data_IF_225124227371
#
_entry.id   IF_225124227371
#
_cell.length_a   1.000
_cell.length_b   1.000
_cell.length_c   1.000
_cell.angle_alpha   90.00
_cell.angle_beta   90.00
_cell.angle_gamma   90.00
#
_symmetry.space_group_name_H-M   'P 1'
#
loop_
_entity.id
_entity.type
_entity.pdbx_description
1 polymer ?
#
# COMPACT_ATOMS: atom_id res chain seq x y z
N UNK A 1 13.64 -18.05 7.54
CA UNK A 1 12.98 -17.56 6.54
C UNK A 1 14.31 -17.88 5.25
N UNK A 2 13.99 -18.06 4.09
CA UNK A 2 15.19 -18.33 3.03
C UNK A 2 15.68 -17.38 2.48
N UNK A 3 17.55 -17.49 1.83
CA UNK A 3 18.03 -16.43 1.66
C UNK A 3 17.49 -17.12 0.10
N UNK A 4 17.63 -16.17 -1.15
CA UNK A 4 18.08 -16.46 -2.42
C UNK A 4 19.67 -17.07 -2.39
N UNK A 5 19.33 -17.62 -4.21
CA UNK A 5 20.74 -18.34 -4.41
C UNK A 5 21.76 -17.04 -4.41
N UNK A 6 21.32 -15.84 -4.85
CA UNK A 6 22.63 -14.60 -4.80
C UNK A 6 22.97 -14.54 -3.54
N UNK A 7 21.76 -14.10 -2.57
CA UNK A 7 22.22 -14.06 -0.84
C UNK A 7 23.39 -14.92 -0.71
N UNK A 8 22.66 -16.61 -0.85
CA UNK A 8 23.75 -17.75 -0.04
C UNK A 8 24.96 -17.43 -1.18
N UNK A 9 25.43 -17.10 -2.61
CA UNK A 9 26.47 -17.48 -2.71
C UNK A 9 27.34 -16.03 -2.78
N UNK A 10 26.51 -14.82 -2.26
CA UNK A 10 27.30 -13.59 -1.94
C UNK A 10 27.72 -14.12 -0.31
N UNK A 11 27.50 -15.20 0.44
CA UNK A 11 28.13 -15.27 1.52
C UNK A 11 28.84 -16.35 1.32
N UNK A 12 29.58 -17.07 0.96
CA UNK A 12 30.68 -17.95 0.40
C UNK A 12 31.51 -16.95 0.06
N UNK A 13 32.72 -17.32 0.61
CA UNK A 13 33.99 -17.45 0.18
C UNK A 13 34.26 -16.41 -1.08
N UNK A 14 35.46 -15.62 -1.33
CA UNK A 14 35.38 -15.32 -3.03
C UNK A 14 36.00 -16.32 -3.90
N UNK A 15 37.02 -17.15 -3.18
CA UNK A 15 36.96 -17.85 -3.75
C UNK A 15 36.62 -19.25 -4.34
N UNK A 16 35.31 -19.44 -3.28
CA UNK A 16 34.25 -20.38 -3.67
C UNK A 16 33.19 -20.05 -4.85
N UNK A 17 32.86 -18.67 -4.70
CA UNK A 17 32.24 -17.97 -5.54
C UNK A 17 32.77 -17.88 -6.81
N UNK A 18 34.27 -17.84 -6.97
CA UNK A 18 34.89 -17.68 -8.31
C UNK A 18 34.77 -18.88 -8.90
N UNK A 19 35.08 -19.92 -7.87
CA UNK A 19 34.89 -21.36 -8.89
C UNK A 19 33.58 -21.86 -9.28
N UNK A 20 32.64 -21.18 -8.54
CA UNK A 20 31.25 -21.50 -9.15
C UNK A 20 31.24 -21.05 -10.34
N UNK A 21 31.53 -19.85 -10.53
CA UNK A 21 31.06 -18.80 -11.45
C UNK A 21 32.02 -18.88 -13.13
N UNK A 22 33.12 -20.27 -12.53
CA UNK A 22 34.02 -20.71 -13.54
C UNK A 22 33.49 -21.62 -14.75
N UNK A 23 32.53 -22.33 -14.41
CA UNK A 23 31.32 -23.78 -14.39
C UNK A 23 30.70 -22.80 -15.36
N UNK A 24 30.31 -21.57 -15.15
CA UNK A 24 29.18 -20.57 -15.98
C UNK A 24 29.91 -19.74 -17.69
N UNK A 25 29.18 -20.22 -18.84
CA UNK A 25 29.16 -19.28 -19.91
C UNK A 25 29.54 -17.84 -19.58
N UNK A 26 30.24 -17.03 -20.00
CA UNK A 26 30.37 -15.89 -20.11
C UNK A 26 28.46 -15.23 -20.72
N UNK A 27 28.06 -16.09 -21.27
CA UNK A 27 26.36 -16.06 -21.57
C UNK A 27 25.45 -16.38 -20.95
N UNK A 28 25.75 -16.96 -20.15
CA UNK A 28 25.16 -17.14 -18.59
C UNK A 28 25.14 -16.74 -17.78
N UNK A 29 26.16 -16.24 -17.86
CA UNK A 29 26.63 -14.73 -16.89
C UNK A 29 25.72 -14.02 -16.95
N UNK A 30 25.77 -13.53 -18.21
CA UNK A 30 25.06 -12.68 -18.21
C UNK A 30 23.69 -12.43 -18.52
N UNK A 31 22.44 -13.79 -18.72
CA UNK A 31 21.58 -14.41 -18.38
C UNK A 31 21.39 -14.15 -16.91
N UNK A 32 22.12 -14.52 -15.94
CA UNK A 32 21.61 -14.67 -14.43
C UNK A 32 21.63 -13.56 -13.60
N UNK A 33 22.10 -12.58 -14.42
CA UNK A 33 20.97 -11.31 -13.56
C UNK A 33 19.82 -11.01 -13.98
N UNK A 34 18.78 -12.12 -15.18
CA UNK A 34 17.41 -11.20 -15.49
C UNK A 34 16.77 -12.79 -14.83
N UNK A 35 17.62 -13.62 -14.07
CA UNK A 35 17.03 -14.98 -13.80
C UNK A 35 16.20 -15.11 -12.60
N UNK A 36 14.97 -15.06 -12.20
CA UNK A 36 14.24 -15.30 -11.21
C UNK A 36 14.52 -15.89 -10.08
N UNK A 37 14.91 -17.37 -9.83
CA UNK A 37 14.88 -18.20 -9.48
C UNK A 37 16.31 -18.32 -8.76
N UNK A 38 17.47 -17.21 -9.54
CA UNK A 38 18.45 -16.95 -8.87
C UNK A 38 18.25 -15.71 -7.88
N UNK A 39 18.14 -14.76 -7.95
CA UNK A 39 17.88 -13.61 -7.51
C UNK A 39 16.16 -13.42 -6.35
N UNK A 40 15.51 -14.29 -6.57
CA UNK A 40 14.11 -14.08 -5.72
C UNK A 40 14.27 -14.80 -4.26
N UNK A 41 14.14 -14.69 -3.15
CA UNK A 41 13.81 -15.36 -2.10
C UNK A 41 12.51 -16.20 -2.11
N UNK A 42 12.64 -16.90 -0.94
CA UNK A 42 11.63 -18.37 -1.16
C UNK A 42 10.30 -17.36 -1.18
N UNK A 43 10.21 -16.47 -0.27
CA UNK A 43 8.91 -15.77 0.44
C UNK A 43 8.44 -15.02 -1.43
N UNK A 44 9.20 -14.10 -1.95
CA UNK A 44 8.90 -13.96 -3.07
C UNK A 44 8.59 -14.47 -4.70
N UNK A 45 8.74 -15.88 -4.48
CA UNK A 45 8.34 -16.61 -5.52
C UNK A 45 6.78 -16.86 -5.27
N UNK A 46 6.29 -16.15 -6.51
CA UNK A 46 4.88 -16.62 -6.72
C UNK A 46 4.28 -17.91 -7.01
N UNK A 47 3.52 -18.42 -5.92
CA UNK A 47 2.98 -19.89 -5.52
C UNK A 47 2.75 -20.48 -7.16
N UNK A 48 3.39 -21.35 -8.24
CA UNK A 48 2.57 -22.00 -8.44
C UNK A 48 1.43 -23.16 -8.48
N UNK A 49 0.18 -23.45 -9.81
CA UNK A 49 -0.53 -24.42 -8.98
C UNK A 49 -2.31 -23.04 -9.97
N UNK A 50 -3.17 -24.42 -9.40
CA UNK A 50 -4.35 -23.61 -9.38
C UNK A 50 -4.97 -22.71 -8.52
N UNK A 51 -4.82 -21.62 -8.28
CA UNK A 51 -4.83 -20.35 -7.68
C UNK A 51 -6.06 -19.12 -8.57
N UNK A 52 -6.74 -18.03 -8.17
CA UNK A 52 -7.43 -17.33 -8.86
C UNK A 52 -6.99 -15.92 -8.50
N UNK A 53 -6.17 -15.68 -7.15
CA UNK A 53 -5.79 -14.81 -7.06
C UNK A 53 -4.72 -15.15 -6.25
N UNK A 54 -3.47 -14.63 -6.04
CA UNK A 54 -2.43 -14.34 -5.22
C UNK A 54 -2.48 -12.70 -4.93
N UNK A 55 -2.38 -12.65 -3.40
CA UNK A 55 -2.36 -11.44 -2.55
C UNK A 55 -0.46 -11.54 -1.95
N UNK A 56 0.50 -10.60 -2.36
CA UNK A 56 1.46 -10.47 -1.65
C UNK A 56 1.27 -9.21 -0.58
N UNK A 57 1.07 -9.70 0.41
CA UNK A 57 1.02 -8.52 1.36
C UNK A 57 2.47 -8.70 2.40
N UNK A 58 2.96 -7.55 2.06
CA UNK A 58 3.95 -7.45 2.84
C UNK A 58 4.56 -6.04 3.05
N UNK A 59 5.68 -5.74 4.16
CA UNK A 59 5.99 -4.75 4.52
C UNK A 59 6.75 -3.73 3.20
N UNK A 60 7.18 -2.58 3.28
CA UNK A 60 7.89 -1.36 2.83
C UNK A 60 9.16 -1.94 2.68
N UNK A 61 9.97 -2.29 1.27
CA UNK A 61 11.32 -2.61 1.21
C UNK A 61 11.28 -3.87 1.34
N UNK A 62 10.07 -4.80 1.06
CA UNK A 62 10.03 -6.44 0.68
C UNK A 62 10.56 -6.53 -0.25
N UNK A 63 10.37 -6.30 -1.74
CA UNK A 63 10.60 -6.24 -2.74
C UNK A 63 9.57 -6.68 -3.56
N UNK A 64 8.28 -6.14 -3.46
CA UNK A 64 7.33 -6.66 -3.64
C UNK A 64 6.88 -6.18 -5.47
N UNK A 65 7.70 -5.42 -5.84
CA UNK A 65 7.54 -4.60 -6.98
C UNK A 65 8.31 -5.80 -8.02
N UNK A 66 9.53 -6.08 -7.31
CA UNK A 66 10.56 -6.85 -7.78
C UNK A 66 9.90 -8.55 -8.37
N UNK A 67 9.16 -9.36 -7.24
CA UNK A 67 8.61 -10.55 -7.31
C UNK A 67 7.24 -9.93 -8.73
N UNK A 68 7.09 -9.05 -8.60
CA UNK A 68 5.93 -9.25 -9.39
C UNK A 68 6.00 -8.98 -10.74
N UNK A 69 7.24 -7.99 -11.30
CA UNK A 69 7.34 -7.57 -12.45
C UNK A 69 8.52 -9.08 -13.08
N UNK A 70 8.89 -10.25 -12.20
CA UNK A 70 9.65 -10.86 -12.20
C UNK A 70 8.79 -12.08 -12.89
N UNK A 71 7.25 -12.38 -12.05
CA UNK A 71 6.31 -13.18 -12.35
C UNK A 71 5.31 -12.75 -13.62
N UNK A 72 5.65 -11.35 -14.34
CA UNK A 72 4.97 -10.79 -15.38
C UNK A 72 5.73 -10.96 -16.67
N UNK A 73 6.98 -11.20 -15.97
CA UNK A 73 8.22 -11.88 -17.09
C UNK A 73 7.80 -13.17 -17.34
N UNK A 74 8.20 -14.27 -16.35
CA UNK A 74 7.84 -15.25 -16.38
C UNK A 74 6.48 -15.69 -17.26
N UNK A 75 5.35 -15.05 -16.88
CA UNK A 75 4.10 -15.59 -18.04
C UNK A 75 4.17 -15.32 -18.87
N UNK A 76 4.93 -13.76 -19.14
CA UNK A 76 4.80 -13.50 -21.10
C UNK A 76 5.53 -14.34 -21.94
N UNK A 77 7.20 -14.74 -20.96
CA UNK A 77 7.74 -15.64 -21.89
C UNK A 77 7.11 -17.07 -22.34
N UNK A 78 6.78 -18.00 -20.94
CA UNK A 78 5.97 -18.92 -20.97
C UNK A 78 4.74 -19.10 -21.86
N UNK A 79 3.73 -17.94 -22.27
CA UNK A 79 2.82 -18.13 -22.71
C UNK A 79 2.90 -16.99 -23.70
N UNK A 80 3.41 -17.37 -25.39
CA UNK A 80 3.40 -16.38 -26.12
C UNK A 80 2.17 -15.88 -26.65
N UNK A 81 1.85 -14.48 -26.87
CA UNK A 81 0.37 -13.97 -27.23
C UNK A 81 -0.12 -13.88 -26.24
N UNK A 82 0.09 -14.26 -24.90
CA UNK A 82 -0.65 -13.79 -23.83
C UNK A 82 -0.90 -12.65 -24.21
N UNK A 83 -2.23 -12.33 -22.73
CA UNK A 83 -3.13 -10.65 -22.14
C UNK A 83 -2.55 -10.70 -21.28
N UNK A 84 -1.85 -9.48 -20.51
CA UNK A 84 -1.93 -9.21 -19.12
C UNK A 84 -2.35 -7.67 -19.15
N UNK A 85 -3.06 -7.59 -17.75
CA UNK A 85 -3.65 -6.32 -17.36
C UNK A 85 -2.47 -5.57 -16.30
N UNK A 86 -2.35 -4.62 -16.26
CA UNK A 86 -1.19 -3.83 -15.15
C UNK A 86 -1.67 -2.62 -14.71
N UNK A 87 -2.34 -3.02 -13.04
CA UNK A 87 -2.94 -2.04 -12.97
C UNK A 87 -2.18 -1.46 -11.61
N UNK A 88 -2.78 -0.15 -11.11
CA UNK A 88 -2.31 0.54 -9.99
C UNK A 88 -3.11 1.70 -9.74
N UNK A 89 -2.80 2.58 -8.81
CA UNK A 89 -3.92 3.50 -8.23
C UNK A 89 -3.37 4.95 -9.30
N UNK A 90 -2.41 5.10 -10.02
CA UNK A 90 -2.69 6.16 -11.29
C UNK A 90 -1.87 5.07 -12.49
N UNK A 91 -1.89 5.82 -13.62
CA UNK A 91 -1.20 5.58 -14.82
C UNK A 91 0.31 5.87 -14.49
N UNK A 92 0.87 7.08 -13.92
CA UNK A 92 2.20 7.62 -14.00
C UNK A 92 3.14 6.79 -12.98
N UNK A 93 2.16 5.91 -11.70
CA UNK A 93 2.89 4.90 -10.43
C UNK A 93 2.49 3.50 -11.31
N UNK A 94 2.28 3.59 -12.22
CA UNK A 94 2.19 1.77 -13.20
C UNK A 94 3.66 2.04 -13.99
N UNK A 95 3.76 3.40 -14.85
CA UNK A 95 4.92 3.84 -15.68
C UNK A 95 6.45 4.05 -15.09
N UNK A 96 6.26 4.81 -13.75
CA UNK A 96 7.50 4.97 -13.07
C UNK A 96 8.01 3.84 -12.29
N UNK A 97 7.17 3.03 -11.68
CA UNK A 97 7.60 1.85 -10.87
C UNK A 97 7.29 0.73 -11.39
N UNK A 98 6.20 0.18 -12.21
CA UNK A 98 5.98 -0.76 -12.48
C UNK A 98 7.02 -1.42 -13.67
N UNK A 99 6.70 -0.29 -15.06
CA UNK A 99 7.54 -0.16 -16.31
C UNK A 99 9.03 -0.17 -15.95
N UNK A 100 9.33 1.57 -15.41
CA UNK A 100 10.21 1.72 -15.69
C UNK A 100 11.21 1.81 -15.08
N UNK A 101 10.44 1.54 -13.25
CA UNK A 101 11.88 1.54 -12.34
C UNK A 101 12.60 0.42 -12.25
N UNK A 102 13.57 0.76 -10.93
CA UNK A 102 14.76 -0.58 -11.18
C UNK A 102 14.49 -1.71 -10.85
N UNK A 103 12.98 -1.96 -10.50
CA UNK A 103 12.72 -2.95 -10.68
C UNK A 103 11.63 -4.04 -11.10
N UNK A 104 11.41 -2.90 -12.38
CA UNK A 104 10.15 -2.60 -13.40
C UNK A 104 9.96 -3.25 -14.56
N UNK A 105 9.51 -3.97 -14.86
CA UNK A 105 8.69 -4.92 -16.16
C UNK A 105 10.11 -4.67 -17.10
N UNK A 106 11.18 -3.38 -17.99
CA UNK A 106 12.06 -3.21 -18.34
C UNK A 106 13.13 -3.75 -18.45
N UNK A 107 13.43 -2.85 -16.43
CA UNK A 107 14.68 -3.81 -16.22
C UNK A 107 14.96 -5.19 -15.77
N UNK A 108 14.09 -6.13 -15.76
CA UNK A 108 13.94 -7.36 -15.45
C UNK A 108 13.91 -7.98 -16.55
N UNK A 109 14.17 -7.86 -17.62
CA UNK A 109 14.43 -8.42 -19.42
C UNK A 109 15.27 -8.57 -20.23
N UNK A 110 16.36 -9.30 -20.23
CA UNK A 110 17.17 -9.21 -20.99
C UNK A 110 16.89 -8.53 -22.72
N UNK A 111 17.64 -8.02 -23.15
CA UNK A 111 17.47 -6.66 -24.43
C UNK A 111 16.67 -8.03 -25.49
N UNK A 112 16.91 -9.23 -26.03
CA UNK A 112 15.75 -9.99 -26.76
C UNK A 112 14.88 -10.13 -26.59
N UNK A 113 14.15 -10.26 -25.47
CA UNK A 113 13.42 -10.59 -24.85
C UNK A 113 12.15 -9.00 -24.54
N UNK A 114 12.74 -8.05 -24.14
CA UNK A 114 12.49 -6.95 -23.86
C UNK A 114 11.56 -6.83 -24.20
N UNK A 115 10.14 -6.30 -23.82
CA UNK A 115 8.47 -5.45 -24.30
C UNK A 115 9.45 -3.81 -24.81
N UNK A 116 8.90 -3.84 -25.95
CA UNK A 116 8.30 -2.02 -26.20
C UNK A 116 7.59 -1.78 -25.46
N UNK A 117 7.88 -0.30 -24.55
CA UNK A 117 6.82 0.13 -24.01
C UNK A 117 5.67 1.66 -25.31
N UNK A 118 4.75 1.75 -24.94
CA UNK A 118 4.27 2.41 -26.06
C UNK A 118 3.04 3.77 -25.20
N UNK A 119 4.35 4.63 -24.76
CA UNK A 119 3.04 5.53 -23.81
C UNK A 119 1.87 6.11 -24.78
N UNK A 120 1.88 6.20 -26.02
CA UNK A 120 0.30 6.41 -26.44
C UNK A 120 -0.89 5.77 -26.63
N UNK A 121 -0.42 4.27 -26.14
CA UNK A 121 -1.52 3.38 -26.00
C UNK A 121 -1.85 2.89 -24.81
N UNK A 122 -0.94 3.64 -23.73
CA UNK A 122 -0.69 2.76 -22.14
C UNK A 122 -0.30 1.68 -22.45
N UNK A 123 0.85 0.88 -23.15
CA UNK A 123 0.55 -0.50 -23.02
C UNK A 123 2.57 -1.19 -23.58
N UNK A 124 2.57 -2.63 -22.97
CA UNK A 124 3.83 -3.19 -23.35
C UNK A 124 3.42 -4.09 -24.62
N UNK A 125 4.34 -4.40 -25.53
CA UNK A 125 4.59 -5.19 -26.46
C UNK A 125 5.60 -6.20 -26.66
N UNK A 126 5.59 -7.73 -25.91
CA UNK A 126 6.78 -8.23 -26.15
C UNK A 126 7.31 -8.96 -27.46
N UNK A 127 8.26 -9.38 -28.15
CA UNK A 127 8.56 -9.85 -29.76
C UNK A 127 7.96 -11.23 -29.84
N UNK A 128 7.21 -12.10 -28.39
CA UNK A 128 6.68 -13.17 -28.78
C UNK A 128 5.04 -12.96 -29.24
N UNK A 129 5.10 -11.56 -29.11
CA UNK A 129 3.56 -11.55 -29.45
C UNK A 129 2.70 -11.26 -27.96
N UNK A 130 3.23 -11.47 -27.12
CA UNK A 130 2.57 -10.90 -25.59
C UNK A 130 2.75 -9.40 -25.46
N UNK A 131 1.16 -9.24 -24.69
CA UNK A 131 0.54 -7.83 -24.67
C UNK A 131 0.30 -7.29 -23.30
N UNK A 132 1.06 -6.32 -22.70
CA UNK A 132 -0.23 -5.44 -21.58
C UNK A 132 -0.62 -4.48 -22.01
N UNK A 133 -1.67 -3.98 -20.98
CA UNK A 133 -2.25 -2.85 -20.87
C UNK A 133 -2.33 -2.57 -19.45
N UNK A 134 -1.97 -1.49 -19.16
CA UNK A 134 -1.75 -0.26 -18.30
C UNK A 134 -3.40 -0.02 -17.59
N UNK A 135 -3.85 -0.11 -16.67
CA UNK A 135 -5.14 0.54 -15.99
C UNK A 135 -4.71 1.32 -14.66
N UNK A 136 -5.42 2.01 -14.75
CA UNK A 136 -5.39 3.05 -13.53
C UNK A 136 -6.84 2.88 -12.62
N UNK A 137 -6.64 2.41 -11.45
CA UNK A 137 -7.84 2.95 -10.54
C UNK A 137 -8.55 4.14 -10.35
N UNK A 138 -8.32 5.35 -10.87
CA UNK A 138 -8.95 6.45 -11.39
C UNK A 138 -9.87 5.91 -12.77
N UNK A 139 -9.68 5.22 -13.36
CA UNK A 139 -10.53 5.32 -14.38
C UNK A 139 -10.81 3.85 -14.45
N UNK A 140 -12.00 3.48 -13.75
CA UNK A 140 -11.99 2.29 -13.78
C UNK A 140 -12.82 1.29 -14.77
N UNK A 141 -13.21 2.18 -15.73
CA UNK A 141 -13.84 1.76 -17.04
C UNK A 141 -12.77 1.22 -17.83
N UNK A 142 -12.02 1.54 -18.06
CA UNK A 142 -10.76 1.50 -18.66
C UNK A 142 -10.33 -0.06 -19.02
N UNK A 143 -10.78 -1.05 -17.63
CA UNK A 143 -10.77 -2.87 -17.44
C UNK A 143 -12.28 -3.29 -17.95
N UNK A 144 -13.12 -2.49 -18.78
CA UNK A 144 -14.37 -2.93 -19.37
C UNK A 144 -13.94 -3.22 -20.41
N UNK A 145 -14.16 -4.50 -21.64
CA UNK A 145 -14.41 -4.59 -22.75
C UNK A 145 -12.70 -5.15 -22.63
N UNK A 146 -11.69 -4.84 -22.61
CA UNK A 146 -10.24 -5.78 -23.01
C UNK A 146 -10.76 -7.39 -21.64
N UNK A 147 -9.90 -7.98 -22.17
CA UNK A 147 -9.93 -9.64 -21.41
C UNK A 147 -8.42 -10.00 -21.90
N UNK A 148 -8.45 -10.33 -20.15
CA UNK A 148 -7.08 -10.81 -19.98
C UNK A 148 -7.10 -11.93 -19.86
N UNK A 149 -5.93 -13.05 -19.56
CA UNK A 149 -5.54 -14.21 -19.29
C UNK A 149 -4.54 -13.86 -17.70
N UNK A 150 -4.04 -12.64 -17.31
CA UNK A 150 -3.32 -12.84 -16.49
C UNK A 150 -3.62 -10.90 -15.63
N UNK A 151 -3.64 -10.69 -14.89
CA UNK A 151 -3.37 -9.29 -14.32
C UNK A 151 -2.56 -9.34 -12.98
N UNK A 152 -2.38 -8.51 -12.94
CA UNK A 152 -1.39 -8.00 -11.92
C UNK A 152 -1.76 -6.11 -11.23
N UNK A 153 -2.16 -6.18 -10.15
CA UNK A 153 -1.75 -4.67 -9.10
C UNK A 153 -0.88 -4.65 -8.27
N UNK A 154 -0.47 -3.25 -8.65
CA UNK A 154 0.20 -2.97 -7.77
C UNK A 154 -0.04 -1.83 -6.71
N UNK A 155 0.33 -2.02 -5.41
CA UNK A 155 -0.19 -1.34 -4.15
C UNK A 155 -1.60 -1.29 -3.87
N UNK A 156 -2.31 -2.28 -4.26
CA UNK A 156 -4.18 -2.71 -4.24
C UNK A 156 -4.08 -2.02 -3.14
N UNK A 157 -4.04 -1.75 -1.85
CA UNK A 157 -4.69 -1.55 -0.59
C UNK A 157 -4.60 0.10 -1.11
N UNK A 158 -4.20 0.81 -1.84
CA UNK A 158 -4.15 2.41 -2.03
C UNK A 158 -5.05 2.45 -3.63
N UNK A 159 -5.69 1.91 -3.96
CA UNK A 159 -6.72 2.04 -5.07
C UNK A 159 -8.01 2.59 -4.37
N UNK A 160 -8.20 3.57 -5.71
CA UNK A 160 -9.50 4.37 -5.12
C UNK A 160 -10.58 2.96 -5.65
N UNK A 161 -11.47 3.25 -4.54
CA UNK A 161 -12.90 2.51 -4.52
C UNK A 161 -13.81 3.54 -5.08
N UNK A 162 -13.83 4.43 -5.90
CA UNK A 162 -14.49 5.10 -6.81
C UNK A 162 -14.90 4.30 -7.97
N UNK A 163 -16.51 3.98 -7.66
CA UNK A 163 -17.10 3.09 -8.69
C UNK A 163 -17.23 3.92 -9.85
N UNK A 164 -17.58 3.28 -10.96
CA UNK A 164 -17.78 3.69 -12.38
C UNK A 164 -19.23 3.94 -12.62
N UNK A 165 -19.73 4.32 -13.51
CA UNK A 165 -21.32 4.56 -14.05
C UNK A 165 -22.11 3.28 -13.25
N UNK A 166 -21.46 2.03 -13.50
CA UNK A 166 -22.45 0.67 -12.94
C UNK A 166 -22.43 0.69 -11.77
N UNK A 167 -21.26 1.53 -10.67
CA UNK A 167 -21.52 0.69 -9.91
C UNK A 167 -20.09 -0.03 -9.42
N UNK A 168 -18.95 -0.38 -10.36
CA UNK A 168 -18.20 -1.35 -10.44
C UNK A 168 -16.80 -0.65 -10.00
N UNK A 169 -16.02 -1.00 -9.71
CA UNK A 169 -14.50 -0.59 -9.11
C UNK A 169 -13.72 -0.93 -10.29
N UNK A 170 -11.94 -0.65 -10.48
CA UNK A 170 -11.24 -1.24 -11.32
C UNK A 170 -11.14 -2.36 -10.75
N UNK A 171 -11.01 -2.55 -9.16
CA UNK A 171 -11.34 -4.53 -8.93
C UNK A 171 -11.73 -5.20 -9.54
N UNK A 172 -13.18 -4.73 -9.05
CA UNK A 172 -14.08 -6.19 -9.63
C UNK A 172 -14.23 -5.49 -11.42
N UNK A 173 -13.99 -4.88 -12.07
CA UNK A 173 -13.84 -4.54 -13.63
C UNK A 173 -12.40 -5.72 -14.01
N UNK A 174 -11.30 -5.74 -13.21
CA UNK A 174 -10.24 -6.68 -13.42
C UNK A 174 -10.57 -8.17 -13.39
N UNK A 175 -11.53 -7.88 -12.31
CA UNK A 175 -12.05 -9.82 -12.06
C UNK A 175 -12.59 -10.03 -13.02
N UNK A 176 -13.60 -9.42 -13.62
CA UNK A 176 -14.32 -10.26 -15.13
C UNK A 176 -13.44 -9.86 -16.21
N UNK A 177 -12.80 -8.84 -16.23
CA UNK A 177 -12.06 -8.59 -17.78
C UNK A 177 -10.83 -10.26 -17.44
N UNK A 178 -10.85 -10.55 -16.43
CA UNK A 178 -9.12 -11.56 -15.91
C UNK A 178 -9.84 -13.02 -16.51
N UNK A 179 -10.56 -13.20 -17.78
CA UNK A 179 -11.79 -14.40 -18.37
C UNK A 179 -10.94 -15.22 -19.10
N UNK A 180 -9.90 -15.11 -19.45
CA UNK A 180 -9.42 -15.70 -20.73
C UNK A 180 -8.62 -16.98 -20.06
N UNK A 181 -8.72 -18.17 -21.09
CA UNK A 181 -8.54 -19.77 -20.53
C UNK A 181 -7.12 -19.50 -20.91
N UNK A 182 -6.28 -20.55 -19.74
CA UNK A 182 -5.18 -20.35 -20.35
C UNK A 182 -4.41 -21.64 -21.15
N UNK A 183 -2.91 -21.46 -21.79
CA UNK A 183 -2.95 -22.56 -22.76
C UNK A 183 -2.73 -24.07 -22.18
N UNK A 184 -3.26 -24.58 -21.45
CA UNK A 184 -3.10 -26.56 -21.03
C UNK A 184 -4.63 -26.39 -20.45
N UNK A 185 -5.65 -25.42 -19.93
CA UNK A 185 -7.00 -24.88 -19.39
C UNK A 185 -6.68 -24.50 -18.22
N UNK A 186 -7.24 -24.06 -17.37
CA UNK A 186 -7.67 -23.14 -16.29
C UNK A 186 -7.98 -21.94 -16.37
N UNK A 187 -8.64 -21.44 -15.37
CA UNK A 187 -8.98 -19.82 -15.54
C UNK A 187 -7.90 -18.82 -15.33
N UNK A 188 -8.35 -17.54 -15.65
CA UNK A 188 -7.40 -16.57 -15.43
C UNK A 188 -6.22 -16.10 -14.41
N UNK A 189 -5.66 -15.78 -14.14
CA UNK A 189 -4.94 -15.75 -12.36
C UNK A 189 -4.58 -14.17 -12.53
N UNK A 190 -4.74 -13.75 -11.28
CA UNK A 190 -5.10 -12.13 -10.63
C UNK A 190 -3.21 -12.22 -9.52
N UNK A 191 -2.33 -11.30 -9.90
CA UNK A 191 -1.43 -11.07 -8.66
C UNK A 191 -1.42 -9.70 -7.97
N UNK A 192 -1.55 -9.33 -6.95
CA UNK A 192 -1.52 -8.45 -6.38
C UNK A 192 -0.75 -8.01 -5.36
N UNK A 193 -0.03 -6.88 -5.49
CA UNK A 193 0.61 -6.79 -4.34
C UNK A 193 0.79 -5.34 -3.35
N UNK A 194 1.03 -5.24 -2.54
CA UNK A 194 0.76 -4.16 -1.08
C UNK A 194 1.15 -4.54 0.19
N UNK A 195 1.55 -2.86 0.60
CA UNK A 195 1.66 -2.90 1.73
C UNK A 195 0.06 -2.86 2.45
N UNK A 196 -0.36 -3.67 3.71
CA UNK A 196 -1.26 -3.61 4.35
C UNK A 196 -2.39 -2.51 4.44
N UNK A 197 -3.21 -1.80 4.39
CA UNK A 197 -3.44 -0.92 5.00
C UNK A 197 -5.19 -1.57 5.26
N UNK A 198 -5.50 -0.45 6.28
CA UNK A 198 -7.31 -1.15 6.90
C UNK A 198 -8.45 -0.83 6.08
N UNK A 199 -8.08 -1.06 4.59
CA UNK A 199 -9.96 -0.68 3.70
C UNK A 199 -10.51 -1.48 3.80
N UNK A 200 -12.00 -1.14 3.05
CA UNK A 200 -12.67 -2.55 3.03
C UNK A 200 -12.10 -3.09 2.15
N UNK A 201 -11.89 -2.94 0.97
CA UNK A 201 -11.08 -3.88 -0.54
C UNK A 201 -10.09 -4.99 0.33
N UNK A 202 -9.36 -4.53 1.35
CA UNK A 202 -8.65 -5.51 2.36
C UNK A 202 -8.86 -6.27 2.85
N UNK A 203 -10.20 -5.98 3.81
CA UNK A 203 -11.26 -6.61 4.87
C UNK A 203 -11.95 -7.91 4.05
N UNK A 204 -12.53 -7.20 2.87
CA UNK A 204 -13.08 -8.32 1.95
C UNK A 204 -12.37 -9.44 1.35
N UNK A 205 -10.96 -9.07 0.55
CA UNK A 205 -9.63 -9.73 0.38
C UNK A 205 -9.41 -10.96 1.49
N UNK A 206 -8.81 -11.06 2.60
CA UNK A 206 -8.88 -11.27 4.04
C UNK A 206 -9.80 -12.09 4.27
N UNK A 207 -10.90 -11.54 4.11
CA UNK A 207 -12.43 -12.46 4.62
C UNK A 207 -12.41 -13.87 3.45
N UNK A 208 -12.34 -13.09 2.15
CA UNK A 208 -12.74 -13.96 0.93
C UNK A 208 -11.73 -15.45 0.89
N UNK A 209 -10.41 -14.94 1.34
CA UNK A 209 -9.50 -15.54 1.48
C UNK A 209 -9.47 -16.98 2.37
N UNK A 210 -10.53 -17.07 3.64
CA UNK A 210 -10.86 -18.09 4.50
C UNK A 210 -11.65 -18.89 3.37
N UNK A 211 -12.18 -19.02 2.03
CA UNK A 211 -13.17 -19.59 1.70
C UNK A 211 -12.25 -20.45 0.79
N UNK A 212 -11.65 -21.75 0.85
CA UNK A 212 -11.19 -22.65 -0.22
C UNK A 212 -11.31 -22.56 -1.42
N UNK A 213 -12.74 -21.93 -1.87
CA UNK A 213 -13.58 -22.16 -2.86
C UNK A 213 -13.69 -20.82 -4.06
N UNK A 214 -12.68 -20.11 -3.16
CA UNK A 214 -12.29 -18.94 -4.32
C UNK A 214 -10.99 -18.76 -4.73
N UNK A 215 -10.21 -20.00 -4.20
CA UNK A 215 -8.48 -20.11 -4.49
C UNK A 215 -7.81 -18.77 -4.20
N UNK A 216 -8.03 -18.00 -3.45
CA UNK A 216 -7.46 -16.84 -2.69
C UNK A 216 -5.94 -17.56 -2.10
N UNK A 217 -4.49 -17.21 -2.25
CA UNK A 217 -3.40 -17.42 -1.90
C UNK A 217 -2.89 -16.27 -1.13
N UNK A 218 -2.47 -15.93 0.31
CA UNK A 218 -1.72 -14.97 1.15
C UNK A 218 -0.30 -15.42 1.26
N UNK A 219 0.09 -14.75 0.09
CA UNK A 219 1.55 -14.62 0.30
C UNK A 219 2.01 -13.41 1.53
N UNK A 220 2.89 -13.37 2.65
CA UNK A 220 3.24 -12.52 3.61
C UNK A 220 4.30 -12.41 3.92
N UNK A 221 5.01 -11.34 4.09
CA UNK A 221 6.37 -11.00 4.59
C UNK A 221 6.34 -9.70 4.63
N UNK A 222 7.91 -9.49 5.62
CA UNK A 222 8.62 -8.18 6.25
C UNK A 222 10.00 -7.26 5.87
N UNK A 223 9.32 -6.31 6.05
CA UNK A 223 11.08 -5.43 5.64
C UNK A 223 12.12 -6.27 5.86
N UNK A 224 12.06 -6.66 6.80
CA UNK A 224 13.51 -7.13 7.91
C UNK A 224 13.13 -8.98 6.74
N UNK A 225 12.90 -9.22 5.96
CA UNK A 225 13.03 -10.66 5.42
C UNK A 225 13.79 -10.00 4.04
N UNK A 226 14.12 -8.51 3.58
CA UNK A 226 14.75 -8.51 2.88
C UNK A 226 16.65 -7.55 3.59
N UNK A 227 17.42 -9.26 3.25
CA UNK A 227 18.86 -8.77 3.46
C UNK A 227 19.55 -7.82 3.10
N UNK A 228 19.22 -7.74 1.68
CA UNK A 228 19.90 -6.37 0.76
C UNK A 228 19.41 -4.77 1.33
N UNK A 229 18.61 -5.03 2.22
CA UNK A 229 18.36 -3.41 2.78
C UNK A 229 19.70 -3.47 4.01
N UNK A 230 19.78 -1.85 4.05
CA UNK A 230 21.14 -1.31 4.90
C UNK A 230 20.86 -1.43 6.56
N UNK A 231 21.42 -1.83 7.44
CA UNK A 231 21.08 -1.40 8.76
C UNK A 231 20.90 -0.04 9.01
N UNK A 232 21.50 0.62 8.14
CA UNK A 232 20.76 1.77 8.67
C UNK A 232 19.79 2.46 8.03
N UNK A 233 18.88 1.81 7.02
CA UNK A 233 17.64 2.10 6.50
C UNK A 233 16.72 1.60 7.56
N UNK A 234 16.87 0.23 7.99
CA UNK A 234 16.15 -0.39 9.20
C UNK A 234 16.08 0.52 10.42
N UNK A 235 16.90 0.77 10.74
CA UNK A 235 17.63 1.89 11.96
C UNK A 235 17.00 3.36 11.79
N UNK A 236 16.96 3.64 10.21
CA UNK A 236 15.83 4.77 10.06
C UNK A 236 14.24 4.59 9.94
N UNK A 237 14.13 3.45 9.67
CA UNK A 237 12.77 2.71 9.56
C UNK A 237 12.00 2.60 11.00
N UNK A 238 13.07 2.25 12.16
CA UNK A 238 12.67 1.61 13.09
C UNK A 238 12.29 3.33 14.25
N UNK A 239 13.44 4.05 13.85
CA UNK A 239 13.21 5.33 14.18
C UNK A 239 11.97 6.11 14.29
N UNK A 240 11.61 5.95 12.90
CA UNK A 240 10.59 6.70 12.19
C UNK A 240 9.09 6.16 12.67
N UNK A 241 9.12 4.88 13.05
CA UNK A 241 7.69 4.17 13.37
C UNK A 241 7.38 3.94 14.59
N UNK A 242 8.87 3.76 14.85
CA UNK A 242 9.15 3.28 16.16
C UNK A 242 8.11 1.73 16.74
N UNK A 243 7.51 1.61 18.22
CA UNK A 243 6.55 0.28 18.53
C UNK A 243 4.94 0.17 17.83
N UNK A 244 4.51 1.49 17.04
CA UNK A 244 3.48 1.63 16.60
C UNK A 244 3.20 0.37 16.24
N UNK A 245 1.31 0.67 16.02
CA UNK A 245 0.77 0.26 15.10
C UNK A 245 1.05 0.18 13.46
N UNK A 246 1.70 1.27 13.31
CA UNK A 246 2.04 1.73 11.89
C UNK A 246 3.37 1.06 11.31
N UNK A 247 4.02 0.92 12.54
CA UNK A 247 5.21 0.06 12.41
C UNK A 247 4.86 -1.28 12.02
N UNK A 248 3.97 -2.08 12.51
CA UNK A 248 3.75 -3.49 12.47
C UNK A 248 3.27 -3.53 10.62
N UNK A 249 2.68 -2.71 10.58
CA UNK A 249 1.83 -2.36 9.27
C UNK A 249 3.03 -2.16 8.12
N UNK A 250 3.51 -1.21 8.06
CA UNK A 250 4.43 -0.74 7.28
C UNK A 250 5.89 -1.35 6.91
N UNK A 251 6.16 -2.31 8.50
CA UNK A 251 7.31 -2.95 8.26
C UNK A 251 6.51 -4.27 8.09
N UNK A 252 6.07 -5.05 9.34
CA UNK A 252 5.89 -5.99 9.90
C UNK A 252 4.92 -6.86 8.90
N UNK A 253 4.04 -6.21 7.83
CA UNK A 253 3.18 -6.09 6.74
C UNK A 253 1.92 -6.74 7.68
N UNK A 254 1.52 -6.35 8.48
CA UNK A 254 0.36 -6.97 9.56
C UNK A 254 -0.88 -6.45 9.17
N UNK A 255 -1.50 -7.03 8.76
CA UNK A 255 -3.28 -5.84 8.98
C UNK A 255 -3.88 -5.92 10.41
N UNK A 256 -3.79 -4.32 10.82
CA UNK A 256 -3.97 -4.68 12.01
C UNK A 256 -5.63 -4.12 12.04
N UNK A 257 -6.38 -4.87 12.50
CA UNK A 257 -8.02 -4.23 13.21
C UNK A 257 -8.21 -3.06 13.76
N UNK A 258 -9.35 -1.97 13.65
CA UNK A 258 -9.47 -0.96 14.43
C UNK A 258 -9.86 -1.65 15.77
N UNK A 259 -9.58 -1.22 16.88
CA UNK A 259 -9.30 -1.38 18.19
C UNK A 259 -11.04 -1.92 18.50
N UNK A 260 -11.80 -3.29 19.18
CA UNK A 260 -13.28 -2.73 19.86
C UNK A 260 -13.45 -1.90 20.65
N UNK A 261 -14.58 -0.70 20.10
CA UNK A 261 -15.30 0.60 20.60
C UNK A 261 -14.90 1.27 20.37
N UNK A 262 -13.67 1.50 19.27
CA UNK A 262 -13.36 3.00 18.36
C UNK A 262 -14.58 3.66 17.76
N UNK A 263 -14.62 4.61 18.00
CA UNK A 263 -16.07 6.09 17.97
C UNK A 263 -15.74 5.84 16.09
N UNK A 264 -14.26 6.05 15.88
CA UNK A 264 -14.29 6.95 14.33
C UNK A 264 -13.38 5.63 13.74
N UNK A 265 -13.90 4.65 13.08
CA UNK A 265 -12.96 4.07 12.39
C UNK A 265 -11.89 4.79 10.79
N UNK A 266 -10.73 3.89 11.26
CA UNK A 266 -9.82 4.07 9.45
C UNK A 266 -10.16 4.73 8.59
N UNK A 267 -11.73 3.75 8.27
CA UNK A 267 -12.26 4.08 7.08
C UNK A 267 -13.33 5.50 7.04
N UNK A 268 -13.60 5.28 8.00
CA UNK A 268 -14.64 7.06 8.55
C UNK A 268 -13.96 7.85 8.17
N UNK A 269 -12.84 7.79 8.86
CA UNK A 269 -11.71 9.48 8.77
C UNK A 269 -11.25 9.50 7.15
N UNK A 270 -11.08 7.99 6.56
CA UNK A 270 -10.58 8.58 5.34
C UNK A 270 -11.63 8.85 4.30
N UNK A 271 -12.89 8.57 4.49
CA UNK A 271 -14.03 8.84 3.42
C UNK A 271 -14.26 10.32 4.12
N UNK A 272 -13.85 11.03 5.44
CA UNK A 272 -14.25 12.35 5.95
C UNK A 272 -13.33 13.36 4.50
N UNK A 273 -12.04 12.46 4.39
CA UNK A 273 -10.45 13.85 4.16
C UNK A 273 -11.34 14.37 3.08
N UNK A 274 -12.07 14.44 2.18
CA UNK A 274 -12.61 15.21 1.34
C UNK A 274 -13.42 16.54 1.79
N UNK A 275 -12.96 17.69 2.51
CA UNK A 275 -13.46 18.50 2.80
C UNK A 275 -13.44 19.68 2.16
N UNK A 276 -14.89 20.37 2.08
CA UNK A 276 -15.17 21.85 1.57
C UNK A 276 -14.09 22.76 2.60
N UNK A 277 -13.52 23.94 1.84
CA UNK A 277 -13.10 25.13 2.11
C UNK A 277 -13.89 25.52 3.71
N UNK A 278 -12.47 26.51 4.62
CA UNK A 278 -12.86 27.11 5.91
C UNK A 278 -13.63 28.16 6.19
N UNK A 279 -14.51 28.35 4.87
CA UNK A 279 -15.59 29.71 4.41
C UNK A 279 -16.58 28.88 4.38
N UNK A 280 -16.62 27.54 4.78
CA UNK A 280 -17.97 26.86 4.81
C UNK A 280 -18.35 26.63 6.65
N UNK A 281 -17.73 26.55 7.59
CA UNK A 281 -17.99 26.41 8.91
C UNK A 281 -18.10 27.77 9.88
N UNK A 282 -19.27 27.92 9.85
CA UNK A 282 -19.77 29.22 10.73
C UNK A 282 -19.26 29.46 12.02
N UNK A 283 -19.77 27.99 12.38
CA UNK A 283 -19.71 28.16 13.87
C UNK A 283 -18.37 27.42 14.16
N UNK A 284 -17.24 27.36 14.96
CA UNK A 284 -15.81 26.84 15.36
C UNK A 284 -15.99 27.00 16.76
N UNK A 285 -15.06 25.79 17.12
CA UNK A 285 -14.73 25.38 18.43
C UNK A 285 -13.43 24.76 18.40
N UNK A 286 -12.65 25.02 19.63
CA UNK A 286 -11.90 24.33 20.23
C UNK A 286 -11.60 23.87 21.30
N UNK A 287 -11.50 21.98 21.27
CA UNK A 287 -12.26 20.71 21.88
C UNK A 287 -10.68 20.74 22.11
N UNK A 288 -10.55 20.56 23.76
CA UNK A 288 -9.53 20.33 24.35
C UNK A 288 -9.85 19.04 25.39
N UNK A 289 -8.34 17.96 25.76
CA UNK A 289 -8.67 16.81 26.40
C UNK A 289 -7.83 17.15 27.18
N UNK A 290 -7.47 17.86 28.35
CA UNK A 290 -6.33 18.20 29.16
C UNK A 290 -5.81 16.96 29.99
N UNK A 291 -4.10 16.79 29.46
CA UNK A 291 -3.51 15.49 30.23
C UNK A 291 -3.13 15.88 31.95
N UNK A 292 -3.17 15.33 32.37
CA UNK A 292 -3.61 15.83 34.20
C UNK A 292 -2.20 15.39 35.06
N UNK A 293 -0.89 14.59 33.92
CA UNK A 293 -0.05 13.81 34.77
C UNK A 293 1.01 15.27 34.83
N UNK A 294 1.25 15.36 36.22
CA UNK A 294 2.75 16.15 36.61
C UNK A 294 3.69 15.29 36.58
N UNK A 295 4.15 14.50 35.80
CA UNK A 295 5.22 13.76 35.48
C UNK A 295 5.84 13.95 34.44
N UNK A 296 6.85 14.68 34.02
CA UNK A 296 7.41 14.79 32.76
C UNK A 296 8.05 13.68 31.70
N UNK A 297 7.99 12.42 32.51
CA UNK A 297 8.29 11.41 31.84
C UNK A 297 7.32 10.75 31.83
N UNK A 298 6.48 10.66 32.19
CA UNK A 298 4.82 9.49 31.99
C UNK A 298 3.93 10.99 31.59
N UNK A 299 4.31 12.21 30.39
CA UNK A 299 3.39 13.02 30.52
C UNK A 299 2.13 12.50 29.35
N UNK A 300 0.60 12.44 29.43
CA UNK A 300 0.34 11.94 28.50
C UNK A 300 0.08 13.52 27.41
N UNK A 301 -0.23 13.40 26.49
CA UNK A 301 -0.60 14.02 25.17
C UNK A 301 -1.94 15.06 25.24
N UNK A 302 -1.92 16.53 25.48
CA UNK A 302 -3.08 17.38 26.18
C UNK A 302 -3.81 17.18 24.11
N UNK A 303 -4.95 17.07 24.05
CA UNK A 303 -5.87 17.09 23.04
C UNK A 303 -6.30 17.95 22.90
N UNK A 304 -6.13 18.71 21.32
CA UNK A 304 -6.31 20.41 21.26
C UNK A 304 -6.62 19.98 19.87
N UNK A 305 -7.68 19.79 19.88
CA UNK A 305 -8.58 19.86 18.05
C UNK A 305 -9.70 21.38 17.72
N UNK A 306 -9.29 21.63 16.85
CA UNK A 306 -10.16 22.86 15.76
C UNK A 306 -11.20 22.18 15.19
N UNK A 307 -12.41 22.61 15.72
CA UNK A 307 -13.34 22.03 14.71
C UNK A 307 -14.19 22.67 14.70
N UNK A 308 -14.93 22.74 13.02
CA UNK A 308 -15.93 23.45 12.37
C UNK A 308 -17.13 22.75 12.14
N UNK A 309 -18.76 23.56 12.51
CA UNK A 309 -19.76 22.88 12.40
C UNK A 309 -20.49 23.81 11.54
N UNK A 310 -21.33 23.46 10.67
CA UNK A 310 -22.89 24.21 10.12
C UNK A 310 -24.08 24.36 10.97
N UNK A 311 -24.73 25.39 10.80
CA UNK A 311 -25.55 26.06 12.01
C UNK A 311 -27.29 25.13 11.83
N UNK A 312 -26.87 24.18 11.37
CA UNK A 312 -28.39 23.60 11.08
C UNK A 312 -28.87 23.00 12.52
N UNK A 313 -30.31 23.42 12.71
CA UNK A 313 -30.77 22.91 13.91
C UNK A 313 -31.24 21.69 13.94
N UNK A 314 -31.47 20.97 12.56
CA UNK A 314 -31.64 19.23 12.64
C UNK A 314 -30.29 18.67 12.93
N UNK A 315 -30.25 18.09 13.99
CA UNK A 315 -28.83 17.41 14.29
C UNK A 315 -28.63 16.49 13.73
N UNK A 316 -29.30 15.63 12.44
CA UNK A 316 -28.98 14.89 11.84
C UNK A 316 -28.53 14.96 10.64
N UNK A 317 -28.83 16.87 9.74
CA UNK A 317 -28.19 16.62 8.89
C UNK A 317 -26.91 18.25 9.07
N UNK A 318 -26.57 18.12 9.96
CA UNK A 318 -25.50 18.98 10.46
C UNK A 318 -24.44 18.41 10.21
N UNK A 319 -23.14 18.91 9.64
CA UNK A 319 -22.48 18.71 9.52
C UNK A 319 -20.76 18.97 10.19
N UNK A 320 -19.79 18.27 10.62
CA UNK A 320 -19.10 18.75 11.52
C UNK A 320 -17.19 18.43 10.32
N UNK A 321 -16.18 19.15 11.01
CA UNK A 321 -15.42 19.00 10.35
C UNK A 321 -14.03 19.01 11.84
N UNK A 322 -13.38 18.35 11.59
CA UNK A 322 -11.70 18.79 12.01
C UNK A 322 -10.68 19.72 11.28
N UNK A 323 -10.67 20.63 11.87
CA UNK A 323 -9.93 21.98 10.90
C UNK A 323 -8.18 22.03 11.26
N UNK A 324 -7.91 21.20 12.52
CA UNK A 324 -6.80 21.59 12.43
C UNK A 324 -6.45 20.67 13.87
N UNK A 325 -5.12 19.89 14.02
CA UNK A 325 -5.03 19.53 15.14
C UNK A 325 -3.93 20.31 15.85
N UNK A 326 -3.77 20.44 16.97
CA UNK A 326 -2.90 21.38 17.64
C UNK A 326 -2.46 20.45 19.35
N UNK A 327 -2.68 19.49 19.09
CA UNK A 327 -2.36 18.59 20.34
C UNK A 327 -0.82 18.57 20.19
N UNK A 328 -0.53 18.12 21.72
CA UNK A 328 0.87 18.92 22.52
C UNK A 328 1.17 17.67 24.00
N UNK A 329 2.16 17.14 23.72
CA UNK A 329 2.94 16.77 25.38
C UNK A 329 3.47 18.18 25.38
N UNK A 330 3.04 18.72 26.63
CA UNK A 330 3.55 20.35 27.41
C UNK A 330 3.16 20.07 28.88
N UNK A 331 3.14 21.06 29.72
CA UNK A 331 2.45 21.90 30.28
C UNK A 331 1.56 22.76 30.57
N UNK A 332 0.51 22.22 31.75
CA UNK A 332 -0.84 23.44 31.56
C UNK A 332 -0.56 24.73 30.95
N UNK A 333 1.06 25.14 31.08
CA UNK A 333 0.81 26.61 30.68
C UNK A 333 1.20 26.84 29.51
N UNK A 334 1.87 25.78 28.93
CA UNK A 334 1.94 25.67 27.92
C UNK A 334 1.06 24.91 26.37
N UNK A 335 0.22 24.17 27.05
CA UNK A 335 -1.07 24.04 25.80
C UNK A 335 -1.91 25.37 26.07
N UNK A 336 -1.64 25.67 27.69
CA UNK A 336 -2.95 26.63 27.50
C UNK A 336 -2.74 28.02 26.75
N UNK A 337 -1.21 28.83 26.40
CA UNK A 337 -1.77 29.20 25.47
C UNK A 337 -1.48 28.59 23.71
N UNK A 338 -1.24 27.27 23.80
CA UNK A 338 -1.54 26.93 22.03
C UNK A 338 -3.03 26.92 22.16
N UNK A 339 -4.20 26.31 23.46
CA UNK A 339 -5.30 27.14 22.88
C UNK A 339 -5.81 28.46 22.63
N UNK A 340 -5.09 29.51 23.16
CA UNK A 340 -5.47 30.49 22.77
C UNK A 340 -5.24 31.21 21.33
N UNK A 341 -3.76 30.71 21.09
CA UNK A 341 -3.34 30.77 19.93
C UNK A 341 -4.61 30.12 18.96
N UNK A 342 -4.88 28.89 18.91
CA UNK A 342 -6.01 28.24 18.40
C UNK A 342 -7.25 28.67 18.13
N UNK A 343 -8.03 29.27 19.37
CA UNK A 343 -8.77 30.15 19.68
C UNK A 343 -8.77 31.35 18.89
N UNK A 344 -7.75 32.56 18.65
CA UNK A 344 -7.21 33.34 17.50
C UNK A 344 -7.22 33.29 16.50
N UNK A 345 -6.60 32.51 16.10
CA UNK A 345 -6.06 31.82 14.90
C UNK A 345 -7.92 31.66 13.89
N UNK A 346 -8.75 30.60 14.55
CA UNK A 346 -9.84 30.57 14.56
C UNK A 346 -10.73 31.00 13.89
N UNK A 347 -10.81 32.04 14.68
CA UNK A 347 -11.16 33.02 15.14
C UNK A 347 -12.77 32.86 16.02
N UNK A 348 -12.50 32.42 17.14
CA UNK A 348 -13.41 31.41 17.93
C UNK A 348 -13.55 31.80 19.58
N UNK A 349 -14.78 32.21 19.88
CA UNK A 349 -15.01 32.51 21.40
C UNK A 349 -15.16 31.28 22.69
N UNK A 350 -15.30 29.83 21.45
CA UNK A 350 -15.75 28.94 22.24
C UNK A 350 -14.66 28.14 22.19
N UNK A 351 -14.39 27.63 23.21
CA UNK A 351 -13.66 26.67 23.71
C UNK A 351 -14.32 25.79 24.71
N UNK A 352 -14.37 23.84 24.79
CA UNK A 352 -15.18 23.06 25.11
C UNK A 352 -13.96 22.35 25.87
N UNK A 353 -13.74 22.06 27.22
CA UNK A 353 -12.89 20.95 27.99
C UNK A 353 -13.41 20.04 28.53
N UNK A 354 -13.00 18.90 28.06
CA UNK A 354 -13.20 17.87 29.18
C UNK A 354 -12.50 17.89 30.54
N UNK A 355 -14.43 17.58 31.80
CA UNK A 355 -13.76 18.11 32.59
C UNK A 355 -13.44 16.91 33.94
N UNK A 356 -13.27 15.61 33.02
CA UNK A 356 -12.79 14.35 34.22
C UNK A 356 -11.94 14.07 34.87
N UNK A 357 -10.69 14.74 34.90
CA UNK A 357 -9.50 14.58 35.59
C UNK A 357 -8.90 16.31 36.35
N UNK A 358 -9.71 17.49 35.68
CA UNK A 358 -8.87 18.49 35.54
C UNK A 358 -9.64 19.35 36.34
N UNK A 359 -10.61 19.43 36.73
CA UNK A 359 -11.64 20.54 37.53
C UNK A 359 -11.11 22.00 38.01
N UNK A 360 -10.17 22.09 38.65
CA UNK A 360 -9.66 22.90 39.63
C UNK A 360 -8.00 23.98 38.77
N UNK A 361 -8.11 23.00 37.53
CA UNK A 361 -6.64 23.21 36.91
C UNK A 361 -7.33 24.42 35.58
N UNK A 362 -8.87 24.43 35.03
CA UNK A 362 -9.94 24.96 34.56
C UNK A 362 -10.72 26.25 34.77
N UNK A 363 -9.95 26.62 35.70
CA UNK A 363 -10.61 28.13 36.27
C UNK A 363 -9.21 28.91 35.97
N UNK A 364 -8.01 28.59 35.88
CA UNK A 364 -6.91 29.35 35.82
C UNK A 364 -7.22 30.08 34.36
#
# INVERSE_FOLDING_TARGET
MGKSLAEQMAALPIEEQEAIYAEYTEEELALLQYDSDFWLRPEQIIPDGDWRITALVAGRGFGKTLAMTQWVRKIALKYPGCRIGIAARTVMDIRNTVVTGDSGILAVHADHERPEYKPSTTSLHWPNGSYAQLLSSESPDAARGPQFHFAVGDEFAAWNTTADASGATLYSNLLMATRLQLPGGGGGQILLATTPKRTQVMRDLMERAKNPEEKIVIVRGSTYDNTSLSDEYLALMERQYGNSDLAKQELMGEMIDDAEGIVFTTEMIEKARSLPSMSSWPLRVIAVDPSVSGDPKNRDECGIVAVGSTLESDLTKRRAAVLADYSLNASPEVWAKQVAQAAAYHRTKFVVVEKNQGGQLLQM
#
